data_IF_107411677413
#
_entry.id   IF_107411677413
#
_cell.length_a   1.000
_cell.length_b   1.000
_cell.length_c   1.000
_cell.angle_alpha   90.00
_cell.angle_beta   90.00
_cell.angle_gamma   90.00
#
_symmetry.space_group_name_H-M   'P 1'
#
loop_
_entity.id
_entity.type
_entity.pdbx_description
1 polymer ?
#
# COMPACT_ATOMS: atom_id res chain seq x y z
N UNK A 1 13.27 18.35 8.53
CA UNK A 1 14.77 18.82 8.56
C UNK A 1 14.86 20.16 8.12
N UNK A 2 16.07 20.93 8.49
CA UNK A 2 16.60 21.46 8.02
C UNK A 2 17.36 21.68 6.84
N UNK A 3 17.20 22.51 5.58
CA UNK A 3 17.12 22.55 4.57
C UNK A 3 16.13 21.85 3.61
N UNK A 4 15.15 21.08 3.95
CA UNK A 4 14.14 20.53 3.11
C UNK A 4 13.36 21.22 2.32
N UNK A 5 12.95 21.37 1.26
CA UNK A 5 11.95 22.53 0.48
C UNK A 5 11.02 22.34 0.69
N UNK A 6 10.13 23.17 1.04
CA UNK A 6 8.60 23.24 1.42
C UNK A 6 7.82 22.46 0.82
N UNK A 7 7.77 22.49 -0.26
CA UNK A 7 7.14 21.51 -0.95
C UNK A 7 7.20 20.36 -0.81
N UNK A 8 8.04 19.64 0.36
CA UNK A 8 8.60 18.18 0.49
C UNK A 8 7.75 18.10 1.99
N UNK A 9 8.17 19.22 2.83
CA UNK A 9 7.48 19.18 4.21
C UNK A 9 5.98 19.21 4.06
N UNK A 10 5.19 19.63 3.07
CA UNK A 10 3.64 19.85 2.80
C UNK A 10 3.43 18.34 2.09
N UNK A 11 3.88 18.09 1.37
CA UNK A 11 3.58 16.79 0.39
C UNK A 11 4.03 15.45 1.58
N UNK A 12 4.95 15.55 2.59
CA UNK A 12 4.56 14.64 3.50
C UNK A 12 3.96 14.86 4.67
N UNK A 13 3.65 16.10 5.07
CA UNK A 13 2.81 16.19 6.08
C UNK A 13 1.34 15.66 5.69
N UNK A 14 0.82 16.24 4.34
CA UNK A 14 0.01 15.72 3.68
C UNK A 14 -0.43 14.10 3.33
N UNK A 15 0.53 13.63 2.84
CA UNK A 15 0.77 12.51 3.01
C UNK A 15 0.79 11.50 4.24
N UNK A 16 1.37 12.08 5.38
CA UNK A 16 1.09 11.03 6.79
C UNK A 16 0.24 11.36 7.65
N UNK A 17 -0.72 12.55 7.26
CA UNK A 17 -2.17 12.93 7.82
C UNK A 17 -3.27 12.11 7.07
N UNK A 18 -3.01 12.01 5.74
CA UNK A 18 -4.33 10.98 4.98
C UNK A 18 -3.46 9.48 5.46
N UNK A 19 -2.47 9.38 5.15
CA UNK A 19 -2.48 7.85 5.37
C UNK A 19 -2.92 7.65 7.46
N UNK A 20 -2.90 8.36 8.07
CA UNK A 20 -3.11 8.43 9.84
C UNK A 20 -4.66 8.29 9.64
N UNK A 21 -5.29 8.71 8.79
CA UNK A 21 -7.23 8.77 8.12
C UNK A 21 -7.52 7.31 8.11
N UNK A 22 -6.93 6.76 6.72
CA UNK A 22 -7.27 5.75 6.03
C UNK A 22 -6.81 4.81 6.40
N UNK A 23 -5.36 4.28 7.15
CA UNK A 23 -5.06 3.55 7.93
C UNK A 23 -5.52 2.72 9.02
N UNK A 24 -6.30 1.66 9.41
CA UNK A 24 -6.50 0.75 10.90
C UNK A 24 -5.37 0.89 11.63
N UNK A 25 -4.58 1.04 11.43
CA UNK A 25 -3.44 0.85 12.73
C UNK A 25 -2.43 2.63 12.66
N UNK A 26 -2.22 2.59 13.79
CA UNK A 26 -2.02 4.12 14.22
C UNK A 26 -0.35 3.77 13.53
N UNK A 27 0.15 4.36 12.71
CA UNK A 27 1.47 4.42 12.51
C UNK A 27 2.29 5.78 12.46
N UNK A 28 3.56 5.77 13.48
CA UNK A 28 3.83 6.64 14.12
C UNK A 28 4.75 7.54 13.19
N UNK A 29 4.27 8.78 12.74
CA UNK A 29 4.95 9.95 11.65
C UNK A 29 6.53 10.26 11.90
N UNK A 30 7.40 10.30 10.76
CA UNK A 30 8.14 10.65 11.00
C UNK A 30 9.27 9.57 12.06
N UNK A 31 9.48 8.93 12.25
CA UNK A 31 10.53 7.51 12.60
C UNK A 31 11.27 7.39 11.61
N UNK A 32 12.38 6.92 11.77
CA UNK A 32 13.23 6.19 11.10
C UNK A 32 13.18 5.12 10.81
N UNK A 33 13.95 4.47 10.55
CA UNK A 33 13.41 2.95 10.48
C UNK A 33 14.32 2.46 10.89
N UNK A 34 15.25 2.64 11.89
CA UNK A 34 15.85 2.50 13.13
C UNK A 34 15.28 2.24 14.39
N UNK A 35 15.24 0.63 14.76
CA UNK A 35 14.59 0.42 16.07
C UNK A 35 15.20 -0.74 16.76
N UNK A 36 14.64 -1.07 18.18
CA UNK A 36 15.13 -1.58 18.46
C UNK A 36 13.52 -3.09 18.86
N UNK A 37 13.62 -3.99 18.82
CA UNK A 37 12.42 -5.00 19.33
C UNK A 37 13.22 -6.00 19.79
N UNK A 38 12.55 -6.41 20.78
CA UNK A 38 12.53 -7.59 21.44
C UNK A 38 12.23 -8.80 20.70
N UNK A 39 12.87 -9.89 21.03
CA UNK A 39 12.78 -11.33 20.10
C UNK A 39 11.15 -11.68 20.67
N UNK A 40 10.79 -11.81 21.39
CA UNK A 40 8.95 -12.11 21.02
C UNK A 40 8.65 -11.43 20.13
N UNK A 41 8.55 -9.63 19.36
CA UNK A 41 8.07 -9.26 18.85
C UNK A 41 8.77 -9.92 17.31
N UNK A 42 9.84 -9.70 17.47
CA UNK A 42 10.61 -10.94 15.79
C UNK A 42 9.87 -12.03 15.94
N UNK A 43 9.51 -12.90 16.86
CA UNK A 43 8.51 -14.01 16.40
C UNK A 43 7.69 -13.70 15.88
N UNK A 44 6.58 -12.83 16.40
CA UNK A 44 5.40 -12.93 15.83
C UNK A 44 5.23 -12.16 14.29
N UNK A 45 6.52 -11.00 14.23
CA UNK A 45 6.36 -10.87 13.02
C UNK A 45 6.75 -11.94 12.08
N UNK A 46 7.65 -12.64 12.31
CA UNK A 46 8.49 -13.79 11.24
C UNK A 46 7.02 -14.82 11.25
N UNK A 47 5.78 -14.73 11.86
CA UNK A 47 4.71 -15.67 10.83
C UNK A 47 3.65 -15.20 10.38
N UNK A 48 4.26 -13.70 10.11
CA UNK A 48 2.93 -12.71 9.05
C UNK A 48 3.56 -13.38 7.89
N UNK A 49 3.10 -13.57 7.18
CA UNK A 49 3.24 -14.45 5.54
C UNK A 49 2.35 -13.27 4.35
N UNK A 50 2.75 -12.31 4.98
CA UNK A 50 2.37 -11.06 3.79
C UNK A 50 3.72 -10.98 2.69
N UNK A 51 2.54 -10.98 1.62
CA UNK A 51 3.78 -10.96 0.34
C UNK A 51 4.67 -10.06 -0.08
N UNK A 52 3.86 -8.54 0.29
CA UNK A 52 4.24 -6.92 0.31
C UNK A 52 4.18 -6.86 1.47
N UNK A 53 5.67 -7.08 2.35
CA UNK A 53 5.82 -6.87 3.71
C UNK A 53 6.30 -5.22 3.90
N UNK A 54 5.11 -4.66 4.21
CA UNK A 54 5.19 -2.80 5.01
C UNK A 54 5.52 -2.98 6.43
N UNK A 55 6.87 -3.02 6.65
CA UNK A 55 7.27 -3.35 7.90
C UNK A 55 6.69 -2.70 9.20
N UNK A 56 6.94 -1.22 8.29
CA UNK A 56 6.34 -0.24 9.54
C UNK A 56 4.78 -0.48 9.72
N UNK A 57 3.96 -0.73 9.47
CA UNK A 57 2.85 -0.74 9.29
C UNK A 57 2.61 -2.56 10.34
N UNK A 58 3.30 -2.90 9.62
CA UNK A 58 3.17 -4.49 10.86
C UNK A 58 3.79 -4.00 12.16
N UNK A 59 5.17 -3.73 12.63
CA UNK A 59 5.36 -3.71 13.50
C UNK A 59 4.24 -2.87 14.47
N UNK A 60 3.72 -1.62 14.28
CA UNK A 60 2.57 -1.27 14.74
C UNK A 60 1.18 -2.32 14.91
N UNK A 61 0.44 -3.12 13.87
CA UNK A 61 -0.09 -3.86 13.70
C UNK A 61 -0.24 -4.82 14.78
N UNK A 62 0.94 -5.28 15.54
CA UNK A 62 1.03 -6.23 16.18
C UNK A 62 0.79 -5.54 17.30
N UNK A 63 0.77 -4.60 17.61
CA UNK A 63 0.50 -3.81 18.68
C UNK A 63 1.34 -3.59 20.60
N UNK A 64 2.40 -4.22 20.41
CA UNK A 64 3.06 -4.20 21.36
C UNK A 64 3.42 -2.76 22.19
N UNK A 65 4.02 -3.09 23.58
CA UNK A 65 4.40 -1.93 23.99
C UNK A 65 5.42 -1.20 23.21
N UNK A 66 5.08 0.36 22.85
CA UNK A 66 5.96 0.97 21.73
C UNK A 66 6.41 2.09 22.65
N UNK A 67 7.89 3.10 22.69
CA UNK A 67 8.22 4.28 22.85
C UNK A 67 9.22 4.42 21.57
N UNK A 68 9.55 5.94 21.54
CA UNK A 68 9.65 6.47 21.37
C UNK A 68 11.27 7.21 21.57
N UNK A 69 12.23 7.49 20.51
CA UNK A 69 13.60 8.48 21.18
C UNK A 69 13.56 9.44 20.54
N UNK A 70 13.71 10.61 20.56
CA UNK A 70 13.48 11.66 19.64
C UNK A 70 14.82 11.86 19.37
N UNK A 71 15.19 12.73 18.26
CA UNK A 71 16.98 12.54 18.21
C UNK A 71 16.87 13.83 17.20
N UNK A 72 17.88 14.85 17.19
CA UNK A 72 17.78 15.74 16.20
C UNK A 72 18.53 15.33 15.09
N UNK A 73 17.71 15.36 13.99
CA UNK A 73 18.32 14.96 12.53
C UNK A 73 19.05 16.01 11.40
N UNK A 74 20.69 15.77 11.59
CA UNK A 74 21.09 16.90 11.34
C UNK A 74 21.05 16.83 9.54
N UNK A 75 21.63 17.40 8.75
CA UNK A 75 21.43 17.97 7.68
C UNK A 75 22.68 16.91 6.92
N UNK A 76 22.24 16.03 5.50
CA UNK A 76 22.99 15.14 5.14
C UNK A 76 24.39 15.84 4.29
N UNK A 77 25.50 15.45 5.30
CA UNK A 77 26.82 15.81 4.48
C UNK A 77 27.05 15.53 2.89
N UNK A 78 26.43 14.97 2.62
CA UNK A 78 26.24 14.54 1.00
C UNK A 78 24.85 13.34 0.73
N UNK A 79 24.44 13.87 -0.67
CA UNK A 79 23.73 12.18 -1.02
C UNK A 79 22.32 13.11 -1.07
N UNK A 80 21.64 12.95 -2.78
CA UNK A 80 19.90 12.77 -2.85
C UNK A 80 19.66 11.98 -2.26
N UNK A 81 18.05 12.82 -2.12
CA UNK A 81 16.84 11.52 -1.53
C UNK A 81 17.18 10.16 -2.17
N UNK A 82 17.25 9.29 -1.72
CA UNK A 82 16.64 7.60 -2.04
C UNK A 82 15.33 7.88 -2.10
N UNK A 83 14.30 8.28 -1.81
CA UNK A 83 13.30 8.77 -1.79
C UNK A 83 12.82 9.44 -2.92
N UNK A 84 12.31 9.90 -4.35
CA UNK A 84 11.75 10.54 -5.00
C UNK A 84 10.14 10.40 -4.64
N UNK A 85 9.09 11.55 -4.61
CA UNK A 85 7.71 11.40 -4.40
C UNK A 85 7.11 10.29 -5.24
N UNK A 86 7.47 9.87 -6.34
CA UNK A 86 6.98 8.77 -6.81
C UNK A 86 6.89 7.46 -5.91
N UNK A 87 7.75 7.09 -5.33
CA UNK A 87 8.52 6.38 -3.81
C UNK A 87 7.41 6.25 -3.20
N UNK A 88 7.84 7.98 -2.61
CA UNK A 88 6.86 8.02 -1.28
C UNK A 88 5.01 7.60 -1.52
N UNK A 89 4.46 7.77 -3.02
CA UNK A 89 2.86 7.64 -3.83
C UNK A 89 3.10 5.99 -3.20
N UNK A 90 3.74 5.30 -4.53
CA UNK A 90 3.83 3.80 -4.49
C UNK A 90 3.85 3.25 -2.77
N UNK A 91 4.89 3.49 -1.78
CA UNK A 91 4.63 3.58 -0.23
C UNK A 91 2.94 3.71 0.57
N UNK A 92 2.52 5.10 -0.04
CA UNK A 92 1.54 5.10 0.16
C UNK A 92 0.25 3.92 -0.17
N UNK A 93 0.16 3.74 -1.58
CA UNK A 93 -0.68 2.72 -2.57
C UNK A 93 -0.41 1.21 -1.58
N UNK A 94 0.70 0.73 -1.03
CA UNK A 94 0.62 -0.05 -0.58
C UNK A 94 0.39 -0.32 0.64
N UNK A 95 0.50 0.99 1.71
CA UNK A 95 0.20 0.94 2.80
C UNK A 95 -1.47 1.22 3.03
N UNK A 96 -2.01 1.36 1.78
CA UNK A 96 -3.33 2.15 1.97
C UNK A 96 -4.32 0.36 1.34
N UNK A 97 -3.79 0.03 0.41
CA UNK A 97 -4.16 -1.44 0.07
C UNK A 97 -3.97 -3.01 0.89
N UNK A 98 -2.98 -2.26 1.87
CA UNK A 98 -2.62 -4.02 2.53
C UNK A 98 -3.57 -3.53 3.95
N UNK A 99 -3.23 -2.58 4.60
CA UNK A 99 -4.27 -2.55 5.97
C UNK A 99 -5.53 -1.43 5.76
N UNK A 100 -6.02 -0.96 5.04
CA UNK A 100 -7.49 -0.55 4.22
C UNK A 100 -8.23 -1.22 3.41
N UNK A 101 -9.39 -1.19 4.00
CA UNK A 101 -10.57 -1.44 2.79
C UNK A 101 -11.38 -0.32 2.34
N UNK A 102 -10.64 1.37 2.81
CA UNK A 102 -11.33 2.34 1.95
C UNK A 102 -11.07 2.90 0.56
N UNK A 103 -10.35 1.86 -0.21
CA UNK A 103 -10.41 2.16 -1.95
C UNK A 103 -11.49 1.21 -2.17
N UNK A 104 -12.08 0.37 -1.85
CA UNK A 104 -13.68 -0.66 -1.73
C UNK A 104 -14.64 0.51 -1.37
N UNK A 105 -14.41 1.01 -0.66
CA UNK A 105 -15.72 2.26 0.34
C UNK A 105 -16.22 3.38 -0.32
N UNK A 106 -14.47 3.55 -1.10
CA UNK A 106 -14.80 4.95 -1.98
C UNK A 106 -15.96 4.39 -3.12
N UNK A 107 -15.32 3.25 -3.68
CA UNK A 107 -16.13 2.66 -5.05
C UNK A 107 -17.70 2.05 -4.57
N UNK A 108 -18.24 1.87 -3.23
CA UNK A 108 -19.50 1.97 -2.84
C UNK A 108 -20.47 3.12 -2.59
N UNK A 109 -19.38 4.45 -2.28
CA UNK A 109 -20.36 5.96 -1.90
C UNK A 109 -20.66 6.06 -3.48
N UNK A 110 -19.34 6.18 -4.62
CA UNK A 110 -19.59 6.42 -5.88
C UNK A 110 -21.07 5.31 -6.55
N UNK A 111 -21.05 4.27 -5.66
CA UNK A 111 -22.20 3.96 -6.59
C UNK A 111 -23.46 3.87 -5.99
N UNK A 112 -23.65 4.39 -4.73
CA UNK A 112 -24.86 4.83 -4.43
C UNK A 112 -25.06 5.81 -4.18
N UNK A 113 -24.12 7.07 -4.50
CA UNK A 113 -24.96 8.06 -4.88
C UNK A 113 -25.00 8.35 -6.54
N UNK A 114 -24.11 7.17 -7.40
CA UNK A 114 -24.81 7.03 -8.89
C UNK A 114 -26.72 6.21 -8.73
N UNK A 115 -26.45 5.37 -8.38
CA UNK A 115 -27.98 5.01 -7.53
C UNK A 115 -28.99 6.17 -7.35
N UNK A 116 -28.66 7.06 -6.40
CA UNK A 116 -29.88 7.96 -5.95
C UNK A 116 -29.94 9.08 -6.80
N UNK A 117 -28.88 9.68 -8.08
CA UNK A 117 -28.65 10.25 -9.25
C UNK A 117 -30.03 9.93 -9.95
N UNK A 118 -29.31 8.53 -10.60
CA UNK A 118 -30.41 7.76 -12.06
C UNK A 118 -31.55 7.71 -11.27
N UNK A 119 -32.34 7.46 -9.90
CA UNK A 119 -33.80 7.33 -9.54
C UNK A 119 -34.06 8.90 -9.42
N UNK A 120 -33.44 9.47 -9.21
CA UNK A 120 -34.11 11.23 -9.07
C UNK A 120 -34.52 11.56 -10.75
N UNK A 121 -33.59 10.83 -11.58
CA UNK A 121 -33.63 11.60 -13.04
C UNK A 121 -34.60 10.29 -13.33
N UNK A 122 -34.74 9.13 -12.97
CA UNK A 122 -35.87 8.39 -13.93
C UNK A 122 -37.11 9.02 -13.32
N UNK A 123 -37.38 9.35 -11.47
CA UNK A 123 -38.48 10.25 -11.18
C UNK A 123 -38.89 11.70 -12.27
N UNK A 124 -38.03 12.45 -12.44
CA UNK A 124 -38.26 13.81 -13.43
C UNK A 124 -38.51 13.50 -14.76
N UNK A 125 -37.76 12.26 -15.33
CA UNK A 125 -38.23 12.25 -16.99
C UNK A 125 -39.73 11.74 -16.99
N UNK A 126 -40.10 10.99 -16.18
CA UNK A 126 -41.18 10.23 -16.22
C UNK A 126 -42.86 11.87 -15.95
N UNK A 127 -42.37 12.63 -14.93
CA UNK A 127 -42.98 13.99 -14.99
C UNK A 127 -42.70 14.65 -15.87
N UNK A 128 -42.12 14.85 -16.32
CA UNK A 128 -41.53 15.94 -17.77
C UNK A 128 -41.12 15.28 -19.12
N UNK A 129 -41.53 15.82 -20.14
CA UNK A 129 -41.21 15.60 -21.83
C UNK A 129 -39.85 16.32 -22.09
N UNK A 130 -39.03 16.24 -21.32
CA UNK A 130 -37.57 16.83 -20.99
C UNK A 130 -36.93 15.98 -22.63
N UNK A 131 -35.81 16.56 -23.80
CA UNK A 131 -35.33 15.85 -24.47
C UNK A 131 -33.76 14.61 -23.76
N UNK A 132 -33.99 13.58 -23.79
CA UNK A 132 -33.22 12.97 -22.60
C UNK A 132 -32.32 12.42 -23.60
N UNK A 133 -31.76 12.95 -24.54
CA UNK A 133 -31.15 11.57 -25.42
C UNK A 133 -29.61 11.77 -24.87
N UNK A 134 -29.27 13.52 -24.84
CA UNK A 134 -27.82 13.49 -24.46
C UNK A 134 -27.26 12.89 -22.70
N UNK A 135 -28.26 13.23 -21.89
CA UNK A 135 -27.95 13.00 -21.00
C UNK A 135 -27.93 11.45 -20.24
N UNK A 136 -28.79 10.89 -21.25
CA UNK A 136 -29.09 9.18 -21.22
C UNK A 136 -27.80 8.67 -21.74
N UNK A 137 -27.32 9.28 -22.42
CA UNK A 137 -25.88 8.37 -22.86
C UNK A 137 -24.85 8.86 -22.24
N UNK A 138 -24.58 10.51 -21.75
CA UNK A 138 -23.55 10.68 -20.71
C UNK A 138 -23.87 10.01 -19.32
N UNK A 139 -24.93 9.69 -18.82
CA UNK A 139 -25.33 8.79 -17.73
C UNK A 139 -25.06 7.23 -18.00
N UNK A 140 -24.93 6.98 -19.16
CA UNK A 140 -24.70 5.19 -19.57
C UNK A 140 -23.14 5.45 -19.77
N UNK A 141 -22.74 6.07 -20.30
CA UNK A 141 -20.88 6.00 -20.33
C UNK A 141 -20.69 6.66 -18.78
N UNK A 142 -21.08 7.14 -17.82
CA UNK A 142 -20.87 7.45 -16.38
C UNK A 142 -20.98 6.67 -15.98
N UNK A 143 -22.00 5.63 -15.78
CA UNK A 143 -22.56 4.31 -15.20
C UNK A 143 -21.53 3.36 -15.72
N UNK A 144 -21.36 2.98 -16.51
CA UNK A 144 -20.12 2.06 -17.33
C UNK A 144 -18.94 2.28 -16.55
N UNK A 145 -18.37 3.63 -16.53
CA UNK A 145 -17.04 4.27 -16.21
C UNK A 145 -17.07 4.02 -14.49
N UNK A 146 -17.94 4.01 -14.00
CA UNK A 146 -18.01 3.60 -12.41
C UNK A 146 -18.20 2.16 -12.10
N UNK A 147 -18.59 1.74 -12.91
CA UNK A 147 -18.79 -0.26 -13.09
C UNK A 147 -17.62 -0.49 -13.64
N UNK A 148 -16.67 -0.13 -13.81
CA UNK A 148 -15.01 -0.42 -14.45
C UNK A 148 -13.94 -0.45 -13.62
N UNK A 149 -14.55 1.21 -13.01
CA UNK A 149 -13.61 1.16 -11.76
C UNK A 149 -13.71 0.68 -10.44
N UNK A 150 -15.14 -0.24 -10.53
CA UNK A 150 -15.48 -0.71 -9.24
C UNK A 150 -14.84 -2.75 -9.83
N UNK A 151 -15.17 -2.79 -11.08
CA UNK A 151 -14.66 -4.38 -11.50
C UNK A 151 -13.03 -4.19 -11.11
N UNK A 152 -12.04 -2.70 -11.28
CA UNK A 152 -10.75 -2.81 -11.18
C UNK A 152 -10.57 -2.60 -9.28
N UNK A 153 -11.32 -1.85 -8.78
CA UNK A 153 -11.10 -2.20 -7.42
C UNK A 153 -10.82 -3.13 -6.99
N UNK A 154 -12.38 -4.31 -7.40
CA UNK A 154 -12.42 -5.75 -6.68
C UNK A 154 -10.93 -6.75 -7.39
N UNK A 155 -10.53 -6.45 -8.75
CA UNK A 155 -9.86 -7.09 -9.31
C UNK A 155 -8.16 -7.01 -8.56
N UNK A 156 -8.03 -5.38 -8.02
CA UNK A 156 -7.02 -5.24 -6.95
C UNK A 156 -6.72 -6.12 -6.21
N UNK A 157 -8.00 -6.33 -5.45
CA UNK A 157 -8.03 -6.73 -3.81
C UNK A 157 -7.92 -8.22 -4.31
N UNK A 158 -8.78 -8.65 -5.54
CA UNK A 158 -8.79 -10.79 -5.51
C UNK A 158 -7.16 -10.95 -6.57
N UNK A 159 -6.26 -9.76 -6.70
CA UNK A 159 -5.14 -10.23 -7.25
C UNK A 159 -4.81 -10.05 -5.73
N UNK A 160 -4.75 -9.42 -5.01
CA UNK A 160 -3.57 -9.33 -3.44
C UNK A 160 -4.08 -11.00 -2.80
N UNK A 161 -5.34 -11.42 -2.59
CA UNK A 161 -5.55 -12.56 -2.28
C UNK A 161 -5.19 -13.80 -3.13
N UNK A 162 -5.71 -13.79 -4.15
CA UNK A 162 -4.55 -14.18 -5.19
C UNK A 162 -3.10 -15.24 -5.05
N UNK A 163 -2.16 -13.52 -4.78
CA UNK A 163 -1.02 -13.50 -4.52
C UNK A 163 -0.38 -13.96 -2.83
N UNK A 164 -1.48 -14.06 -2.02
CA UNK A 164 -1.05 -14.24 -0.87
C UNK A 164 -1.22 -15.79 -0.70
N UNK A 165 -2.28 -16.51 -1.40
CA UNK A 165 -2.74 -17.98 -1.78
C UNK A 165 -1.82 -18.79 -2.27
N UNK A 166 -0.86 -18.16 -3.20
CA UNK A 166 0.39 -18.66 -3.86
C UNK A 166 1.61 -18.97 -3.01
N UNK A 167 1.70 -18.39 -1.43
CA UNK A 167 2.24 -18.67 -0.74
C UNK A 167 3.71 -18.67 -0.89
N UNK A 168 4.30 -17.74 -2.05
CA UNK A 168 5.87 -17.57 -2.69
C UNK A 168 6.77 -17.22 -1.32
N UNK A 169 7.92 -17.70 -1.29
CA UNK A 169 8.91 -17.58 -0.38
C UNK A 169 9.10 -15.97 -0.81
N UNK A 170 9.22 -14.58 -0.25
CA UNK A 170 10.15 -13.60 0.15
C UNK A 170 11.30 -13.71 -0.62
N UNK A 171 11.92 -14.51 -0.34
CA UNK A 171 13.37 -14.62 -1.14
C UNK A 171 14.20 -16.07 -1.14
N UNK A 172 14.91 -16.14 -1.93
CA UNK A 172 15.54 -17.93 -2.03
C UNK A 172 16.80 -17.14 -1.41
N UNK A 173 17.61 -17.59 -0.51
CA UNK A 173 18.72 -17.85 0.01
C UNK A 173 20.11 -18.63 -1.08
N UNK A 174 21.06 -17.81 -2.19
CA UNK A 174 21.75 -18.47 -2.65
C UNK A 174 22.87 -19.03 -1.75
N UNK A 175 23.46 -18.57 -1.19
CA UNK A 175 25.05 -18.36 -0.51
C UNK A 175 24.76 -18.15 0.99
N UNK A 176 25.29 -18.35 2.14
CA UNK A 176 25.47 -18.14 3.12
C UNK A 176 26.80 -18.53 3.93
N UNK A 177 27.41 -17.26 4.88
CA UNK A 177 28.54 -17.67 5.11
C UNK A 177 28.56 -17.32 6.82
N UNK A 178 29.45 -17.43 7.80
CA UNK A 178 29.33 -17.11 9.48
C UNK A 178 27.81 -17.57 9.68
N UNK A 179 26.85 -18.03 9.15
CA UNK A 179 25.59 -18.23 9.79
C UNK A 179 25.56 -19.87 9.56
N UNK A 180 25.54 -20.83 10.31
CA UNK A 180 24.48 -21.98 10.49
C UNK A 180 23.71 -22.16 9.92
N UNK A 181 23.53 -22.85 8.81
CA UNK A 181 22.41 -23.14 7.81
C UNK A 181 21.54 -24.01 9.21
N UNK A 182 20.39 -23.09 9.07
CA UNK A 182 18.77 -23.63 9.59
C UNK A 182 18.63 -24.52 8.42
N UNK A 183 18.62 -25.81 8.21
CA UNK A 183 17.97 -27.15 7.14
C UNK A 183 16.55 -26.37 7.57
N UNK A 184 15.64 -25.45 7.28
CA UNK A 184 14.33 -25.58 7.45
C UNK A 184 13.77 -26.44 6.19
N UNK A 185 12.69 -27.46 6.68
CA UNK A 185 12.13 -28.32 5.99
C UNK A 185 11.50 -28.23 4.81
N UNK A 186 12.04 -27.38 4.00
CA UNK A 186 11.45 -26.61 2.77
C UNK A 186 12.33 -27.94 1.61
N UNK A 187 11.71 -28.52 0.88
CA UNK A 187 11.87 -29.24 -0.20
C UNK A 187 12.88 -28.46 -1.28
N UNK A 188 14.41 -28.36 -1.38
CA UNK A 188 15.64 -27.92 -2.02
C UNK A 188 14.63 -27.94 -3.29
N UNK A 189 14.26 -26.75 -3.81
CA UNK A 189 13.99 -26.16 -5.21
C UNK A 189 15.25 -26.04 -6.07
N UNK A 190 16.33 -26.80 -6.58
CA UNK A 190 17.23 -26.77 -7.31
C UNK A 190 16.79 -25.29 -8.48
N UNK A 191 16.72 -24.28 -8.48
CA UNK A 191 16.60 -23.31 -9.61
C UNK A 191 18.16 -23.10 -9.56
N UNK A 192 19.27 -23.57 -10.36
CA UNK A 192 20.45 -22.74 -9.91
C UNK A 192 20.12 -21.74 -11.37
N UNK A 193 19.47 -20.74 -10.93
CA UNK A 193 19.87 -19.28 -11.79
C UNK A 193 21.32 -19.09 -12.08
N UNK A 194 21.93 -19.64 -13.56
CA UNK A 194 23.49 -18.85 -13.74
C UNK A 194 23.20 -17.86 -13.85
N UNK A 195 23.16 -16.82 -12.90
CA UNK A 195 23.56 -15.44 -13.15
C UNK A 195 25.07 -15.27 -13.95
N UNK A 196 25.23 -15.33 -15.14
CA UNK A 196 26.26 -14.91 -15.97
C UNK A 196 26.74 -13.89 -15.54
N UNK A 197 28.26 -13.62 -14.98
CA UNK A 197 28.34 -12.35 -14.02
C UNK A 197 28.95 -11.54 -15.87
N UNK A 198 28.33 -10.83 -15.92
CA UNK A 198 28.90 -9.39 -16.78
C UNK A 198 29.72 -8.61 -15.76
N UNK A 199 31.05 -9.11 -15.47
CA UNK A 199 32.41 -8.10 -15.07
C UNK A 199 31.91 -6.88 -14.81
N UNK A 200 32.32 -6.40 -14.43
CA UNK A 200 32.88 -4.85 -14.35
C UNK A 200 33.97 -4.45 -15.12
N UNK A 201 33.87 -3.43 -15.63
CA UNK A 201 35.41 -2.50 -16.34
C UNK A 201 34.66 -1.85 -16.37
#
# INVERSE_FOLDING_TARGET
>A
RDGESLFKKITAAAFYRTLKHITSVHIPVDTGDFRLMDVKVVNQLKRMNEPDPFVRGMVSWVGFKQTDVTYERQERVAGTTKYPLRKMIRLAMDGITSFSSFPLQIANWVGSFSIIFGIGYLITSLLTTMNTIRFAVFAVFLMVGITLLAVGTIGSYLYRIFDASRRRPLYIVANTSGFRSQETDHPKTYYQTTIRGRAFQ
#
